data_IF_622879139073
#
_entry.id   IF_622879139073
#
_cell.length_a   1.000
_cell.length_b   1.000
_cell.length_c   1.000
_cell.angle_alpha   90.00
_cell.angle_beta   90.00
_cell.angle_gamma   90.00
#
_symmetry.space_group_name_H-M   'P 1'
#
loop_
_entity.id
_entity.type
_entity.pdbx_description
1 polymer ?
#
# COMPACT_ATOMS: atom_id res chain seq x y z
N UNK A 1 -4.46 -12.65 21.30
CA UNK A 1 -5.08 -11.31 20.38
C UNK A 1 -6.16 -10.77 20.17
N UNK A 2 -7.16 -12.10 20.36
CA UNK A 2 -8.89 -11.16 21.30
C UNK A 2 -8.49 -9.86 22.34
N UNK A 3 -7.44 -9.91 23.26
CA UNK A 3 -7.28 -8.22 23.79
C UNK A 3 -7.14 -6.94 23.16
N UNK A 4 -6.18 -7.39 21.74
CA UNK A 4 -5.74 -6.34 21.08
C UNK A 4 -7.14 -6.16 19.94
N UNK A 5 -7.94 -6.44 19.87
CA UNK A 5 -8.70 -6.10 18.78
C UNK A 5 -10.03 -5.25 19.35
N UNK A 6 -10.00 -5.49 20.65
CA UNK A 6 -10.86 -3.91 21.74
C UNK A 6 -10.32 -3.06 22.27
N UNK A 7 -8.84 -3.05 21.86
CA UNK A 7 -8.16 -1.76 22.22
C UNK A 7 -8.71 -0.53 21.15
N UNK A 8 -8.38 0.59 22.23
CA UNK A 8 -9.13 1.97 21.19
C UNK A 8 -7.47 2.45 21.00
N UNK A 9 -6.45 1.62 20.78
CA UNK A 9 -5.19 2.65 20.67
C UNK A 9 -4.45 2.60 19.13
N UNK A 10 -4.94 3.57 18.46
CA UNK A 10 -4.87 3.50 16.87
C UNK A 10 -2.91 3.13 16.21
N UNK A 11 -2.25 2.80 17.53
CA UNK A 11 -1.02 2.45 16.89
C UNK A 11 -0.91 0.84 17.37
N UNK A 12 -1.58 0.41 18.42
CA UNK A 12 -1.50 -0.91 18.14
C UNK A 12 -2.21 -1.50 17.56
N UNK A 13 -3.61 -0.83 16.98
CA UNK A 13 -4.10 -1.12 16.15
C UNK A 13 -3.93 -1.45 14.51
N UNK A 14 -2.53 -0.26 14.50
CA UNK A 14 -2.22 -0.45 13.31
C UNK A 14 -0.80 -1.58 12.93
N UNK A 15 -0.16 -1.55 14.44
CA UNK A 15 0.40 -2.75 14.42
C UNK A 15 0.06 -3.98 14.23
N UNK A 16 -1.29 -3.99 14.80
CA UNK A 16 -1.63 -5.22 14.52
C UNK A 16 -2.51 -5.76 13.22
N UNK A 17 -3.10 -4.47 12.29
CA UNK A 17 -3.65 -4.75 11.35
C UNK A 17 -2.31 -5.38 10.55
N UNK A 18 -1.30 -4.42 10.57
CA UNK A 18 -0.29 -4.77 9.34
C UNK A 18 -0.21 -6.52 9.60
N UNK A 19 0.37 -6.89 10.84
CA UNK A 19 0.80 -8.19 10.88
C UNK A 19 -0.27 -9.18 10.87
N UNK A 20 -1.61 -8.69 10.31
CA UNK A 20 -2.45 -9.89 9.86
C UNK A 20 -2.57 -9.47 8.86
N UNK A 21 -2.57 -8.51 8.14
CA UNK A 21 -1.95 -8.68 6.47
C UNK A 21 -1.00 -9.10 6.27
N UNK A 22 -0.02 -9.30 6.74
CA UNK A 22 1.47 -9.99 6.59
C UNK A 22 1.38 -11.38 6.60
N UNK A 23 0.16 -11.89 7.74
CA UNK A 23 0.36 -12.86 7.91
C UNK A 23 -0.70 -14.13 6.73
N UNK A 24 -1.11 -13.13 6.01
CA UNK A 24 -2.62 -13.75 4.76
C UNK A 24 -3.58 -13.95 5.22
N UNK A 25 -3.83 -12.92 6.79
CA UNK A 25 -5.25 -13.16 7.93
C UNK A 25 -5.91 -11.93 6.85
N UNK A 26 -6.17 -11.41 5.53
CA UNK A 26 -6.57 -10.29 4.77
C UNK A 26 -7.75 -9.94 5.49
N UNK A 27 -8.87 -10.67 5.84
CA UNK A 27 -10.18 -10.49 6.36
C UNK A 27 -10.06 -10.05 7.74
N UNK A 28 -9.24 -10.58 8.50
CA UNK A 28 -8.80 -9.72 10.14
C UNK A 28 -8.25 -8.60 9.97
N UNK A 29 -7.44 -8.49 8.79
CA UNK A 29 -6.85 -7.32 8.40
C UNK A 29 -7.89 -6.00 8.52
N UNK A 30 -8.77 -6.66 7.36
CA UNK A 30 -9.86 -5.45 7.19
C UNK A 30 -10.68 -5.18 8.18
N UNK A 31 -11.04 -6.39 9.18
CA UNK A 31 -11.52 -5.81 10.31
C UNK A 31 -10.66 -4.85 11.49
N UNK A 32 -9.38 -4.92 11.44
CA UNK A 32 -8.93 -4.28 12.36
C UNK A 32 -9.04 -2.51 11.86
N UNK A 33 -8.91 -2.69 10.36
CA UNK A 33 -8.50 -0.90 9.76
C UNK A 33 -9.73 -0.85 9.06
N UNK A 34 -11.54 -1.27 9.20
CA UNK A 34 -12.36 -0.83 9.89
C UNK A 34 -12.78 -0.39 11.05
N UNK A 35 -11.91 -1.18 11.63
CA UNK A 35 -11.74 -0.07 13.50
C UNK A 35 -11.20 1.13 13.26
N UNK A 36 -10.13 0.85 12.77
CA UNK A 36 -9.07 2.36 12.88
C UNK A 36 -9.80 3.19 12.08
N UNK A 37 -10.88 3.57 11.23
CA UNK A 37 -11.46 4.35 10.13
C UNK A 37 -12.65 4.71 10.99
N UNK A 38 -13.31 3.75 11.95
CA UNK A 38 -14.47 4.13 12.60
C UNK A 38 -13.86 5.25 14.12
N UNK A 39 -12.16 5.13 14.71
CA UNK A 39 -11.41 6.08 15.42
C UNK A 39 -11.31 7.51 14.50
N UNK A 40 -10.68 7.36 13.52
CA UNK A 40 -10.30 8.47 12.66
C UNK A 40 -11.06 8.22 11.29
N UNK A 41 -11.83 8.85 10.74
CA UNK A 41 -13.13 8.66 9.98
C UNK A 41 -12.65 9.41 8.97
N UNK A 42 -11.64 10.75 8.99
CA UNK A 42 -11.06 11.75 8.07
C UNK A 42 -9.93 11.06 7.28
N UNK A 43 -8.97 9.54 8.26
CA UNK A 43 -7.98 9.13 7.46
C UNK A 43 -7.60 8.33 6.45
N UNK A 44 -7.85 9.36 5.12
CA UNK A 44 -7.25 8.87 4.07
C UNK A 44 -6.22 7.89 3.72
N UNK A 45 -5.53 7.57 4.80
CA UNK A 45 -4.47 6.54 4.56
C UNK A 45 -4.49 4.94 5.13
N UNK A 46 -5.91 4.94 6.30
CA UNK A 46 -6.74 4.26 6.04
C UNK A 46 -7.94 3.41 5.63
N UNK A 47 -8.24 4.57 4.89
CA UNK A 47 -9.30 4.08 3.67
C UNK A 47 -8.81 3.45 2.40
N UNK A 48 -7.08 3.95 2.10
CA UNK A 48 -6.65 3.67 1.14
C UNK A 48 -5.96 2.25 1.45
N UNK A 49 -5.45 2.28 2.71
CA UNK A 49 -5.03 0.83 3.08
C UNK A 49 -6.09 -0.39 2.69
N UNK A 50 -7.42 -0.30 3.19
CA UNK A 50 -9.05 -0.93 3.04
C UNK A 50 -8.99 -0.80 1.76
N UNK A 51 -9.14 -0.47 0.83
CA UNK A 51 -8.88 -0.74 -0.91
C UNK A 51 -7.88 -1.12 -1.12
N UNK A 52 -6.50 -1.21 -0.52
CA UNK A 52 -5.87 -1.96 -1.18
C UNK A 52 -5.76 -3.28 -0.65
N UNK A 53 -6.58 -3.72 0.51
CA UNK A 53 -6.92 -5.02 0.89
C UNK A 53 -7.33 -5.83 0.20
N UNK A 54 -8.68 -4.82 -0.41
CA UNK A 54 -10.09 -5.09 -1.24
C UNK A 54 -9.53 -5.85 -2.60
N UNK A 55 -8.40 -4.68 -3.06
CA UNK A 55 -7.60 -5.28 -4.43
C UNK A 55 -7.47 -6.16 -4.37
N UNK A 56 -6.58 -7.04 -3.55
CA UNK A 56 -5.53 -8.15 -3.16
C UNK A 56 -6.59 -9.26 -3.13
N UNK A 57 -7.40 -9.32 -2.46
CA UNK A 57 -9.00 -9.64 -2.25
C UNK A 57 -9.70 -9.92 -3.94
N UNK A 58 -8.93 -9.28 -4.86
CA UNK A 58 -10.09 -9.53 -6.32
C UNK A 58 -11.56 -8.44 -6.05
N UNK A 59 -11.11 -7.86 -4.44
CA UNK A 59 -13.21 -7.35 -4.70
C UNK A 59 -12.72 -5.81 -5.23
N UNK A 60 -12.39 -5.46 -6.58
CA UNK A 60 -11.83 -4.31 -7.21
C UNK A 60 -13.30 -3.33 -7.37
N UNK A 61 -14.46 -3.46 -7.27
CA UNK A 61 -15.65 -2.76 -6.91
C UNK A 61 -15.62 -1.82 -5.49
N UNK A 62 -15.26 -2.34 -4.29
CA UNK A 62 -14.96 -1.97 -3.02
C UNK A 62 -13.88 -1.30 -3.13
N UNK A 63 -12.52 -1.61 -3.54
CA UNK A 63 -11.32 -1.13 -3.59
C UNK A 63 -11.18 0.28 -4.65
N UNK A 64 -12.21 0.51 -5.27
CA UNK A 64 -12.41 1.86 -6.12
C UNK A 64 -13.72 2.85 -5.05
N UNK A 65 -14.44 2.09 -4.35
CA UNK A 65 -14.85 2.83 -3.52
C UNK A 65 -14.10 3.40 -2.70
N UNK A 66 -13.39 2.79 -1.52
CA UNK A 66 -12.43 2.93 -0.41
C UNK A 66 -11.41 4.36 -1.19
N UNK A 67 -10.78 3.83 -2.23
CA UNK A 67 -9.69 4.79 -3.34
C UNK A 67 -10.53 5.81 -3.09
N UNK A 68 -11.31 6.41 -3.53
CA UNK A 68 -12.22 7.42 -4.04
C UNK A 68 -12.52 8.00 -3.01
N UNK A 69 -13.17 7.50 -1.88
CA UNK A 69 -13.08 7.72 0.08
C UNK A 69 -12.33 8.48 0.07
N UNK A 70 -10.98 7.93 -0.22
CA UNK A 70 -9.65 8.35 0.40
C UNK A 70 -9.13 10.00 -0.88
N UNK A 71 -9.32 9.46 -1.98
CA UNK A 71 -9.24 10.87 -3.07
C UNK A 71 -9.96 12.07 -2.19
N UNK A 72 -11.66 11.75 -2.11
CA UNK A 72 -12.69 12.85 -1.46
C UNK A 72 -11.74 13.85 -0.60
N UNK A 73 -10.99 13.07 0.19
CA UNK A 73 -10.19 13.99 1.49
C UNK A 73 -8.96 14.01 1.05
N UNK A 74 -8.06 13.30 0.15
CA UNK A 74 -6.78 13.70 0.05
C UNK A 74 -6.57 13.85 -1.65
N UNK A 75 -7.31 14.87 -2.47
CA UNK A 75 -7.34 14.71 -3.96
C UNK A 75 -5.72 14.91 -4.48
N UNK A 76 -4.59 15.03 -3.77
CA UNK A 76 -3.50 15.04 -4.63
C UNK A 76 -2.77 14.34 -4.47
N UNK A 77 -3.05 12.89 -3.60
CA UNK A 77 -2.85 11.84 -3.75
C UNK A 77 -1.90 10.77 -4.78
N UNK A 78 -0.82 11.24 -5.28
CA UNK A 78 -0.50 10.61 -6.71
C UNK A 78 -0.64 8.97 -6.69
N UNK A 79 -0.11 8.27 -5.24
CA UNK A 79 -0.06 7.47 -5.11
C UNK A 79 -1.48 6.58 -4.82
N UNK A 80 -2.55 7.15 -4.42
CA UNK A 80 -4.18 6.31 -5.01
C UNK A 80 -4.60 6.21 -6.11
N UNK A 81 -4.11 7.35 -6.79
CA UNK A 81 -4.39 7.66 -8.11
C UNK A 81 -3.85 6.20 -8.70
N UNK A 82 -2.37 6.08 -8.18
CA UNK A 82 -2.14 5.05 -9.27
C UNK A 82 -2.72 3.44 -9.17
N UNK A 83 -3.20 3.41 -7.30
CA UNK A 83 -3.93 2.38 -7.15
C UNK A 83 -5.63 2.10 -7.69
N UNK A 84 -6.09 3.35 -7.33
CA UNK A 84 -7.05 3.46 -8.36
C UNK A 84 -7.21 3.01 -9.81
N UNK A 85 -6.08 3.65 -10.53
CA UNK A 85 -5.92 2.58 -11.88
C UNK A 85 -5.83 1.77 -11.93
N UNK A 86 -4.96 1.02 -10.88
CA UNK A 86 -4.82 -0.65 -10.74
C UNK A 86 -5.98 -1.16 -10.94
N UNK A 87 -6.57 -0.78 -9.65
CA UNK A 87 -8.32 -1.47 -9.34
C UNK A 87 -9.07 -1.55 -10.70
N UNK A 88 -8.86 0.10 -11.57
CA UNK A 88 -10.00 -0.17 -12.86
C UNK A 88 -9.57 -1.21 -13.67
N UNK A 89 -8.61 -1.02 -13.66
CA UNK A 89 -7.75 -1.59 -15.17
C UNK A 89 -7.88 -3.57 -14.89
N UNK A 90 -7.61 -3.79 -13.51
CA UNK A 90 -8.30 -5.57 -13.20
C UNK A 90 -9.79 -5.91 -13.77
N UNK A 91 -10.74 -4.33 -13.08
CA UNK A 91 -12.32 -4.39 -13.72
C UNK A 91 -12.41 -4.78 -15.12
N UNK A 92 -11.20 -4.36 -15.69
CA UNK A 92 -11.93 -4.44 -17.18
C UNK A 92 -12.12 -2.89 -17.82
N UNK A 93 -12.31 -1.76 -16.57
CA UNK A 93 -12.64 -0.11 -17.05
C UNK A 93 -11.22 0.62 -17.72
N UNK A 94 -11.21 0.23 -18.57
CA UNK A 94 -9.48 0.73 -19.07
C UNK A 94 -9.41 2.34 -19.38
N UNK A 95 -10.76 2.53 -19.61
CA UNK A 95 -10.88 4.37 -19.52
C UNK A 95 -10.56 4.83 -18.28
N UNK A 96 -10.85 4.59 -17.67
CA UNK A 96 -10.85 5.23 -15.86
C UNK A 96 -9.57 4.71 -15.40
N UNK A 97 -8.88 3.57 -15.67
CA UNK A 97 -7.43 2.91 -15.46
C UNK A 97 -6.81 3.99 -15.89
N UNK A 98 -6.93 4.67 -17.09
CA UNK A 98 -5.75 5.57 -17.71
C UNK A 98 -6.11 6.71 -17.80
N UNK A 99 -6.99 7.49 -17.27
CA UNK A 99 -7.26 8.68 -16.97
C UNK A 99 -7.01 8.76 -15.38
N UNK A 100 -6.93 7.40 -14.58
CA UNK A 100 -5.99 7.55 -13.15
C UNK A 100 -4.96 7.47 -13.06
N UNK A 101 -3.58 6.63 -14.07
CA UNK A 101 -3.12 6.64 -14.08
C UNK A 101 -2.00 7.94 -14.52
N UNK A 102 -3.09 8.85 -15.56
CA UNK A 102 -2.54 10.12 -16.13
C UNK A 102 -2.53 11.21 -14.91
N UNK A 103 -3.71 11.31 -14.09
CA UNK A 103 -3.62 11.71 -12.95
C UNK A 103 -2.40 11.59 -12.39
N UNK A 104 -2.17 10.48 -11.82
CA UNK A 104 -0.76 10.14 -10.77
C UNK A 104 0.35 10.81 -11.04
N UNK A 105 0.65 10.04 -12.68
CA UNK A 105 1.67 10.99 -13.30
C UNK A 105 1.47 12.78 -13.27
N UNK A 106 0.53 13.06 -13.73
CA UNK A 106 0.28 14.69 -13.71
C UNK A 106 0.50 15.25 -12.08
N UNK A 107 0.27 14.55 -10.91
CA UNK A 107 0.72 14.91 -9.51
C UNK A 107 2.05 14.70 -9.75
N UNK A 108 2.51 14.52 -10.26
CA UNK A 108 4.31 13.87 -10.53
C UNK A 108 4.48 12.78 -9.22
N UNK A 109 3.38 11.54 -9.50
CA UNK A 109 4.13 10.04 -9.20
C UNK A 109 5.42 9.95 -9.25
N UNK A 110 6.59 9.95 -8.06
CA UNK A 110 7.77 9.55 -8.42
C UNK A 110 7.48 7.59 -8.01
N UNK A 111 7.63 7.65 -9.11
CA UNK A 111 7.74 5.74 -8.96
C UNK A 111 8.86 5.28 -8.74
N UNK A 112 9.41 5.85 -8.61
CA UNK A 112 10.99 5.36 -8.14
C UNK A 112 10.68 5.40 -6.41
N UNK A 113 10.36 6.87 -5.92
CA UNK A 113 10.26 6.98 -4.43
C UNK A 113 8.95 5.86 -3.73
N UNK A 114 7.88 6.18 -4.27
CA UNK A 114 6.76 4.96 -4.29
C UNK A 114 7.25 3.41 -4.26
N UNK A 115 8.36 3.04 -4.37
CA UNK A 115 9.00 1.40 -5.08
C UNK A 115 10.01 1.80 -3.51
N UNK A 116 10.88 2.99 -3.47
CA UNK A 116 11.48 2.61 -2.21
C UNK A 116 11.05 3.07 -0.87
N UNK A 117 10.00 3.63 -0.99
CA UNK A 117 8.97 3.83 0.36
C UNK A 117 8.32 2.14 0.89
N UNK A 118 8.09 1.64 -0.21
CA UNK A 118 7.26 0.48 -0.13
C UNK A 118 8.79 -0.49 0.59
N UNK A 119 10.15 -0.50 -0.22
CA UNK A 119 11.10 -1.60 0.16
C UNK A 119 11.56 -1.47 1.63
N UNK A 120 11.45 -0.26 1.84
CA UNK A 120 11.39 0.40 3.78
C UNK A 120 10.16 -0.30 4.22
N UNK A 121 9.30 0.54 4.20
CA UNK A 121 7.97 -0.69 4.79
C UNK A 121 8.04 -2.23 5.33
N UNK A 122 8.81 -2.65 4.24
CA UNK A 122 8.75 -3.92 3.50
C UNK A 122 9.91 -4.62 4.67
N UNK A 123 11.09 -3.69 5.01
CA UNK A 123 12.18 -4.38 5.94
C UNK A 123 11.89 -3.93 7.16
N UNK A 124 11.40 -2.71 7.22
CA UNK A 124 10.99 -2.17 8.57
C UNK A 124 10.04 -3.42 9.18
N UNK A 125 9.16 -4.03 8.40
CA UNK A 125 8.32 -5.15 8.56
C UNK A 125 8.72 -6.41 8.68
N UNK A 126 10.11 -6.97 8.36
CA UNK A 126 11.33 -7.79 8.54
C UNK A 126 10.80 -8.83 7.01
N UNK A 127 10.06 -7.90 6.25
CA UNK A 127 10.01 -9.14 4.74
C UNK A 127 10.61 -8.64 3.78
N UNK A 128 11.72 -9.00 4.36
CA UNK A 128 12.71 -9.04 3.65
C UNK A 128 12.69 -9.63 2.36
N UNK A 129 11.88 -10.84 1.50
CA UNK A 129 11.84 -10.83 0.18
C UNK A 129 11.53 -9.56 -0.59
N UNK A 130 10.19 -9.21 0.14
CA UNK A 130 9.38 -8.21 -0.66
C UNK A 130 10.32 -6.92 -0.09
N UNK A 131 10.30 -6.61 0.81
CA UNK A 131 12.01 -5.33 -0.13
C UNK A 131 12.68 -5.43 -0.66
N UNK A 132 13.27 -6.47 -0.49
CA UNK A 132 13.85 -6.52 -2.22
C UNK A 132 13.66 -6.66 -3.34
N UNK A 133 12.50 -7.49 -3.51
CA UNK A 133 11.75 -7.11 -4.59
C UNK A 133 11.43 -5.62 -5.27
N UNK A 134 11.00 -4.67 -4.29
CA UNK A 134 10.67 -3.16 -4.43
C UNK A 134 12.15 -2.58 -4.45
N UNK A 135 13.04 -3.27 -3.63
CA UNK A 135 14.23 -2.03 -4.14
C UNK A 135 15.00 -2.63 -5.23
N UNK A 136 14.89 -3.87 -5.82
CA UNK A 136 15.17 -4.20 -7.24
C UNK A 136 14.13 -3.31 -8.30
N UNK A 137 13.01 -3.12 -7.46
CA UNK A 137 12.62 -2.20 -9.07
C UNK A 137 12.71 -0.95 -8.69
N UNK A 138 12.73 -0.35 -7.65
CA UNK A 138 13.41 0.73 -7.65
C UNK A 138 14.53 1.62 -8.36
N UNK A 139 15.75 0.49 -8.21
CA UNK A 139 16.55 0.27 -8.98
C UNK A 139 16.71 0.57 -10.66
N UNK A 140 15.65 -0.25 -11.28
CA UNK A 140 15.43 -0.60 -12.43
C UNK A 140 14.75 0.70 -13.18
N UNK A 141 14.32 1.06 -12.44
CA UNK A 141 13.91 2.79 -12.56
C UNK A 141 15.01 4.11 -12.47
N UNK A 142 15.75 4.11 -11.47
CA UNK A 142 16.82 4.94 -11.18
C UNK A 142 18.23 3.89 -10.65
N UNK A 143 18.62 3.81 -12.05
CA UNK A 143 19.94 3.00 -11.64
C UNK A 143 21.31 3.33 -10.73
N UNK A 144 21.26 4.60 -10.50
CA UNK A 144 22.29 5.52 -9.95
C UNK A 144 22.32 5.87 -8.37
N UNK A 145 21.50 5.34 -7.80
CA UNK A 145 21.70 5.24 -6.02
C UNK A 145 22.20 3.76 -5.85
N UNK A 146 23.49 4.44 -5.01
CA UNK A 146 24.23 3.60 -5.04
C UNK A 146 23.92 3.02 -3.08
N UNK A 147 23.11 3.87 -2.74
CA UNK A 147 22.83 3.17 -1.27
C UNK A 147 21.58 2.06 -1.74
N UNK A 148 20.93 2.35 -2.53
CA UNK A 148 19.63 1.05 -3.03
C UNK A 148 20.45 -0.55 -3.30
N UNK A 149 22.07 -0.16 -4.35
CA UNK A 149 22.44 -1.18 -4.95
C UNK A 149 23.10 -1.66 -3.86
N UNK A 150 23.53 -1.31 -2.47
CA UNK A 150 24.23 -1.73 -1.43
C UNK A 150 23.01 -2.13 -0.97
N UNK A 151 21.96 -1.84 -0.24
CA UNK A 151 21.02 -2.49 0.13
C UNK A 151 20.14 -3.81 -0.52
N UNK A 152 20.15 -3.54 -1.96
CA UNK A 152 19.85 -4.63 -2.71
C UNK A 152 20.88 -6.03 -2.65
N UNK A 153 22.16 -5.89 -2.51
CA UNK A 153 23.24 -6.70 -2.31
C UNK A 153 23.58 -7.58 -1.04
N UNK A 154 22.93 -6.41 -0.13
CA UNK A 154 23.09 -7.14 1.60
C UNK A 154 21.50 -8.22 1.65
N UNK A 155 20.22 -7.57 0.93
CA UNK A 155 19.27 -8.11 1.38
C UNK A 155 19.04 -9.71 0.34
N UNK A 156 20.20 -9.32 -0.68
CA UNK A 156 20.30 -11.20 -1.08
C UNK A 156 20.95 -11.91 -0.37
N UNK A 157 21.99 -11.69 0.41
CA UNK A 157 22.73 -12.46 0.81
C UNK A 157 21.83 -12.85 2.06
N UNK A 158 20.83 -11.90 3.02
CA UNK A 158 20.13 -12.80 3.93
C UNK A 158 18.66 -13.27 3.37
N UNK A 159 18.82 -13.55 1.94
CA UNK A 159 17.16 -13.82 1.70
C UNK A 159 17.14 -15.65 0.96
N UNK A 160 18.87 -15.65 0.11
CA UNK A 160 19.53 -17.05 -0.30
C UNK A 160 19.71 -17.79 1.09
#
# INVERSE_FOLDING_TARGET
MELLEDSQNVELLRELGAILYYSKRDEEAITIYEKLLKLDSENHNFMAFLGYLHYELEEHSVAVNYFNRALDVAPDSPFIYFLLGNAHSRSGNIMEAIRSYDFAIFLDLDIYTAHLDFAKKYEDMGRKKRALQEYITAYEIDPRDKDIELKINKLKQETA
#
